data_IF_923438246985
#
_entry.id   IF_923438246985
#
_cell.length_a   1.000
_cell.length_b   1.000
_cell.length_c   1.000
_cell.angle_alpha   90.00
_cell.angle_beta   90.00
_cell.angle_gamma   90.00
#
_symmetry.space_group_name_H-M   'P 1'
#
loop_
_entity.id
_entity.type
_entity.pdbx_description
1 polymer ?
#
# COMPACT_ATOMS: atom_id res chain seq x y z
N UNK A 1 2.71 19.68 22.57
CA UNK A 1 3.40 18.20 22.62
C UNK A 1 2.48 17.22 21.19
N UNK A 2 1.11 17.52 20.74
CA UNK A 2 0.72 17.21 19.45
C UNK A 2 0.95 17.89 18.56
N UNK A 3 1.64 19.45 18.33
CA UNK A 3 1.86 19.80 16.78
C UNK A 3 3.42 19.27 16.65
N UNK A 4 4.08 18.96 17.63
CA UNK A 4 5.82 18.06 17.76
C UNK A 4 5.18 16.89 17.01
N UNK A 5 4.34 16.21 17.09
CA UNK A 5 4.02 14.93 16.97
C UNK A 5 3.30 14.73 15.61
N UNK A 6 2.02 16.12 15.45
CA UNK A 6 2.04 16.20 13.77
C UNK A 6 2.93 16.57 13.22
N UNK A 7 3.76 17.46 13.42
CA UNK A 7 5.09 17.66 12.51
C UNK A 7 5.90 16.73 12.18
N UNK A 8 6.09 16.06 13.18
CA UNK A 8 7.04 14.42 12.83
C UNK A 8 6.28 13.47 12.13
N UNK A 9 5.08 13.31 12.06
CA UNK A 9 4.25 12.69 11.33
C UNK A 9 4.54 12.98 9.93
N UNK A 10 3.96 14.45 9.33
CA UNK A 10 3.97 15.17 8.24
C UNK A 10 5.65 15.32 7.92
N UNK A 11 6.89 14.92 8.67
CA UNK A 11 8.03 14.94 8.02
C UNK A 11 8.07 13.49 7.75
N UNK A 12 7.96 11.95 8.65
CA UNK A 12 7.50 10.79 8.11
C UNK A 12 7.27 11.02 6.88
N UNK A 13 5.79 11.58 6.47
CA UNK A 13 5.11 11.57 5.34
C UNK A 13 5.87 12.67 3.98
N UNK A 14 7.00 13.04 4.71
CA UNK A 14 7.69 13.88 3.36
C UNK A 14 9.22 12.64 2.86
N UNK A 15 9.33 11.65 3.66
CA UNK A 15 10.01 10.27 3.10
C UNK A 15 9.41 9.81 1.72
N UNK A 16 10.93 9.60 0.81
CA UNK A 16 10.12 8.64 -0.15
C UNK A 16 9.14 7.05 0.49
N UNK A 17 7.96 6.90 -0.46
CA UNK A 17 7.72 5.72 -0.06
C UNK A 17 8.92 4.85 -0.41
N UNK A 18 8.36 3.28 0.78
CA UNK A 18 9.92 2.60 0.10
C UNK A 18 9.26 1.37 -0.85
N UNK A 19 10.45 1.15 -1.18
CA UNK A 19 10.76 0.20 -2.48
C UNK A 19 9.60 -0.77 -2.18
N UNK A 20 8.52 -1.43 -2.94
CA UNK A 20 8.01 -2.73 -2.86
C UNK A 20 8.82 -4.02 -3.82
N UNK A 21 9.26 -5.27 -3.03
CA UNK A 21 9.79 -5.66 -3.83
C UNK A 21 8.72 -7.05 -4.04
N UNK A 22 7.89 -7.04 -3.44
CA UNK A 22 6.63 -8.63 -4.22
C UNK A 22 6.87 -9.63 -3.11
N UNK A 23 7.88 -9.34 -2.57
CA UNK A 23 7.91 -10.19 -0.92
C UNK A 23 6.75 -10.71 -0.15
N UNK A 24 6.75 -12.34 0.25
CA UNK A 24 5.87 -12.69 1.31
C UNK A 24 5.75 -11.32 2.95
N UNK A 25 6.47 -10.64 3.03
CA UNK A 25 6.82 -9.80 4.12
C UNK A 25 6.57 -8.39 3.91
N UNK A 26 6.40 -7.42 2.95
CA UNK A 26 6.26 -6.71 1.81
C UNK A 26 4.56 -6.81 2.23
N UNK A 27 4.39 -5.40 2.93
CA UNK A 27 2.16 -5.45 3.02
C UNK A 27 2.32 -4.40 1.58
N UNK A 28 2.01 -5.02 0.47
CA UNK A 28 1.07 -4.88 -0.75
C UNK A 28 0.01 -3.60 -0.09
N UNK A 29 -0.86 -3.51 1.19
CA UNK A 29 -1.83 -2.21 1.05
C UNK A 29 -1.26 -1.17 1.70
N UNK A 30 -0.15 -1.29 2.30
CA UNK A 30 0.18 -0.57 3.16
C UNK A 30 1.53 0.11 2.35
N UNK A 31 1.48 -0.16 1.42
CA UNK A 31 2.74 0.54 0.44
C UNK A 31 1.90 1.24 -0.89
N UNK A 32 0.94 0.50 -1.14
CA UNK A 32 -0.77 1.33 -1.96
C UNK A 32 -0.76 2.71 -1.29
N UNK A 33 -1.04 2.24 -0.25
CA UNK A 33 -1.62 3.76 0.69
C UNK A 33 -0.58 4.42 0.90
N UNK A 34 0.75 4.15 1.06
CA UNK A 34 2.43 5.68 1.13
C UNK A 34 2.52 5.87 -0.07
N UNK A 35 2.25 5.45 -1.60
CA UNK A 35 2.53 6.14 -2.87
C UNK A 35 1.25 6.81 -3.07
N UNK A 36 -0.42 6.96 -2.26
CA UNK A 36 -0.95 7.82 -2.76
C UNK A 36 -0.98 8.99 -2.11
N UNK A 37 -0.78 9.02 -0.70
CA UNK A 37 -0.46 9.86 0.45
C UNK A 37 1.32 10.70 -0.15
N UNK A 38 1.83 9.84 -0.99
CA UNK A 38 3.36 10.93 -0.90
C UNK A 38 3.24 11.40 -2.42
N UNK A 39 2.12 11.18 -3.29
CA UNK A 39 1.86 11.88 -4.77
C UNK A 39 0.40 12.09 -3.93
N UNK A 40 0.15 12.71 -3.29
CA UNK A 40 -1.63 13.32 -2.95
C UNK A 40 -1.57 14.83 -3.81
N UNK A 41 -0.52 15.70 -4.12
CA UNK A 41 -0.52 16.13 -5.19
C UNK A 41 -0.82 15.96 -6.64
N UNK A 42 -0.83 15.27 -6.79
CA UNK A 42 -0.59 14.19 -8.04
C UNK A 42 -2.00 13.68 -8.66
N UNK A 43 -3.24 14.50 -7.85
CA UNK A 43 -4.39 13.64 -8.52
C UNK A 43 -5.44 13.45 -9.70
N UNK A 44 -4.56 14.23 -10.58
CA UNK A 44 -4.91 14.47 -11.78
C UNK A 44 -4.61 13.67 -12.48
N UNK A 45 -3.11 13.08 -12.35
CA UNK A 45 -2.76 12.19 -12.98
C UNK A 45 -2.81 10.90 -12.82
N UNK A 46 -2.77 10.74 -11.19
CA UNK A 46 -3.66 9.52 -10.48
C UNK A 46 -5.06 9.19 -11.20
N UNK A 47 -6.10 10.18 -11.37
CA UNK A 47 -7.53 9.80 -12.45
C UNK A 47 -7.16 9.82 -13.47
N UNK A 48 -6.47 10.34 -14.11
CA UNK A 48 -6.29 10.09 -15.80
C UNK A 48 -6.27 8.60 -16.16
N UNK A 49 -6.94 9.05 -17.52
CA UNK A 49 -6.76 7.22 -18.19
C UNK A 49 -5.46 6.90 -18.76
N UNK A 50 -4.51 7.54 -18.40
CA UNK A 50 -3.22 6.91 -19.40
C UNK A 50 -2.68 6.47 -18.04
N UNK A 51 -0.85 6.45 -18.64
CA UNK A 51 0.05 5.54 -17.97
C UNK A 51 0.93 6.93 -17.00
N UNK A 52 0.67 8.18 -16.93
CA UNK A 52 1.81 8.60 -16.51
C UNK A 52 2.06 8.50 -15.30
N UNK A 53 0.85 8.55 -13.82
CA UNK A 53 1.06 8.38 -12.89
C UNK A 53 1.88 6.56 -12.72
N UNK A 54 1.68 5.54 -13.07
CA UNK A 54 2.34 4.33 -13.16
C UNK A 54 3.73 4.46 -13.59
N UNK A 55 4.14 5.54 -14.44
CA UNK A 55 5.37 6.20 -15.02
C UNK A 55 5.65 6.38 -13.60
N UNK A 56 5.75 7.26 -13.10
CA UNK A 56 5.97 8.08 -11.85
C UNK A 56 6.16 7.39 -11.16
N UNK A 57 5.79 6.47 -10.18
CA UNK A 57 5.91 5.61 -9.50
C UNK A 57 7.08 4.85 -9.91
N UNK A 58 7.65 4.30 -10.92
CA UNK A 58 8.90 3.52 -11.20
C UNK A 58 10.32 3.39 -10.22
N UNK A 59 10.30 4.35 -9.41
CA UNK A 59 11.20 4.68 -8.86
C UNK A 59 11.18 3.85 -7.27
N UNK A 60 9.89 3.40 -6.72
CA UNK A 60 9.55 2.87 -5.93
C UNK A 60 9.38 1.00 -6.22
N UNK A 61 9.24 0.55 -7.63
CA UNK A 61 8.89 -0.74 -7.68
C UNK A 61 10.42 -1.57 -7.60
N UNK A 62 10.48 -2.35 -6.27
CA UNK A 62 11.35 -3.69 -6.59
C UNK A 62 12.08 -3.90 -7.88
N UNK A 63 13.16 -4.66 -8.13
CA UNK A 63 13.43 -4.88 -9.28
C UNK A 63 12.24 -6.38 -10.24
N UNK A 64 11.87 -7.08 -9.46
CA UNK A 64 11.25 -8.59 -9.42
C UNK A 64 10.01 -7.59 -9.73
N UNK A 65 9.32 -6.58 -8.93
CA UNK A 65 8.20 -6.40 -9.68
C UNK A 65 7.92 -5.27 -11.14
N UNK A 66 9.22 -4.57 -11.15
CA UNK A 66 9.62 -4.29 -12.75
C UNK A 66 9.90 -5.01 -13.64
N UNK A 67 10.57 -6.33 -13.18
CA UNK A 67 10.09 -7.24 -14.50
C UNK A 67 8.91 -8.14 -14.71
N UNK A 68 8.18 -8.29 -13.73
CA UNK A 68 6.70 -8.96 -14.23
C UNK A 68 6.08 -7.64 -14.84
N UNK A 69 6.10 -6.53 -13.77
CA UNK A 69 5.37 -5.38 -14.75
C UNK A 69 5.72 -5.20 -16.63
N UNK A 70 6.75 -5.46 -16.93
CA UNK A 70 7.00 -5.87 -17.94
C UNK A 70 6.60 -6.63 -18.57
N UNK A 71 6.52 -7.33 -17.99
CA UNK A 71 5.57 -8.70 -18.76
C UNK A 71 4.43 -8.32 -19.09
N UNK A 72 3.98 -8.39 -18.26
CA UNK A 72 2.40 -7.88 -17.90
C UNK A 72 2.01 -6.40 -18.77
N UNK A 73 3.06 -5.28 -18.96
CA UNK A 73 2.91 -4.25 -20.34
C UNK A 73 2.84 -4.50 -21.49
N UNK A 74 3.82 -5.84 -21.48
CA UNK A 74 3.67 -6.83 -22.96
C UNK A 74 2.54 -7.36 -23.37
N UNK A 75 2.04 -8.10 -22.43
CA UNK A 75 0.81 -8.63 -22.54
C UNK A 75 -0.66 -7.73 -23.22
N UNK A 76 -0.52 -6.69 -22.32
CA UNK A 76 -1.76 -5.80 -22.45
C UNK A 76 -1.58 -5.25 -23.88
N UNK A 77 -0.11 -4.80 -24.79
CA UNK A 77 -0.34 -4.11 -25.82
C UNK A 77 -0.05 -2.78 -25.67
N UNK A 78 -1.12 -1.78 -26.60
CA UNK A 78 -0.42 -0.35 -26.22
C UNK A 78 -1.62 0.13 -25.52
N UNK A 79 -2.84 -0.91 -24.93
CA UNK A 79 -3.30 -0.39 -23.72
C UNK A 79 -3.21 0.39 -22.41
N UNK A 80 -3.61 1.73 -22.46
CA UNK A 80 -3.04 2.52 -21.07
C UNK A 80 -2.84 1.96 -19.89
N UNK A 81 -1.77 1.99 -19.27
CA UNK A 81 -2.60 1.51 -17.67
C UNK A 81 -2.55 2.28 -16.21
N UNK A 82 -4.00 2.38 -16.36
CA UNK A 82 -4.17 3.38 -15.32
C UNK A 82 -4.30 2.89 -13.68
N UNK A 83 -3.93 3.89 -13.07
CA UNK A 83 -3.53 3.71 -11.78
C UNK A 83 -4.68 2.71 -11.16
N UNK A 84 -5.96 2.38 -11.07
CA UNK A 84 -7.11 1.43 -10.74
C UNK A 84 -6.23 0.07 -11.10
N UNK A 85 -6.02 0.07 -12.74
CA UNK A 85 -5.42 -1.47 -12.94
C UNK A 85 -4.81 -1.87 -12.85
N UNK A 86 -3.23 -0.99 -12.12
CA UNK A 86 -2.40 -1.36 -11.74
C UNK A 86 -2.28 -1.94 -10.22
N UNK A 87 -3.24 -1.22 -9.84
CA UNK A 87 -3.32 -1.76 -8.38
C UNK A 87 -4.23 -2.85 -7.96
N UNK A 88 -5.45 -3.12 -9.00
CA UNK A 88 -5.92 -4.72 -9.38
C UNK A 88 -4.97 -5.62 -9.74
N UNK A 89 -4.11 -5.44 -10.76
CA UNK A 89 -3.07 -6.66 -11.19
C UNK A 89 -2.05 -6.79 -9.93
N UNK A 90 -1.94 -5.65 -9.72
CA UNK A 90 -0.43 -5.75 -8.40
C UNK A 90 -1.46 -6.63 -7.52
N UNK A 91 -2.70 -5.97 -6.92
CA UNK A 91 -3.32 -7.23 -5.93
C UNK A 91 -3.20 -8.83 -6.22
N UNK A 92 -3.83 -8.90 -7.23
CA UNK A 92 -4.56 -10.08 -7.71
C UNK A 92 -2.35 -10.87 -8.27
N UNK A 93 -1.94 -10.30 -8.10
CA UNK A 93 -0.82 -10.93 -8.15
C UNK A 93 0.47 -10.94 -6.99
N UNK A 94 0.11 -10.07 -5.65
CA UNK A 94 1.05 -10.13 -4.74
C UNK A 94 0.05 -10.31 -3.43
N UNK A 95 -0.82 -10.21 -3.18
CA UNK A 95 -2.07 -10.22 -2.27
C UNK A 95 -2.50 -11.68 -1.85
N UNK A 96 -1.52 -12.11 -0.70
CA UNK A 96 -1.76 -13.35 -0.61
C UNK A 96 -3.55 -13.61 -0.24
N UNK A 97 -2.86 -15.26 -0.63
CA UNK A 97 -4.78 -15.75 -0.96
C UNK A 97 -5.33 -15.55 0.48
N UNK A 98 -5.05 -15.93 1.41
CA UNK A 98 -5.57 -15.55 2.71
C UNK A 98 -5.44 -14.55 3.46
N UNK A 99 -5.68 -13.16 2.58
CA UNK A 99 -5.32 -11.91 3.44
C UNK A 99 -6.55 -11.83 4.26
N UNK A 100 -7.50 -12.03 4.02
CA UNK A 100 -9.02 -11.53 4.26
C UNK A 100 -9.07 -12.49 5.35
N UNK A 101 -8.58 -13.57 5.71
CA UNK A 101 -8.52 -14.66 7.22
C UNK A 101 -7.49 -13.98 7.70
N UNK A 102 -6.26 -14.00 7.15
CA UNK A 102 -5.59 -12.99 8.70
C UNK A 102 -5.95 -11.73 8.87
N UNK A 103 -6.07 -10.92 8.34
CA UNK A 103 -7.08 -9.55 8.57
C UNK A 103 -8.36 -9.84 9.66
N UNK A 104 -8.75 -10.99 9.53
CA UNK A 104 -9.96 -10.79 10.24
C UNK A 104 -9.42 -11.78 11.62
N UNK A 105 -8.45 -12.34 11.61
CA UNK A 105 -7.88 -13.29 12.80
C UNK A 105 -7.05 -12.28 13.81
N UNK A 106 -6.58 -10.94 12.88
CA UNK A 106 -5.77 -10.37 13.73
C UNK A 106 -6.40 -9.47 14.54
N UNK A 107 -7.65 -8.41 13.52
CA UNK A 107 -8.61 -8.09 14.33
C UNK A 107 -9.85 -8.25 15.40
N UNK A 108 -10.21 -10.04 15.21
CA UNK A 108 -10.55 -11.07 16.27
C UNK A 108 -9.23 -10.49 17.24
N UNK A 109 -8.07 -10.90 17.25
CA UNK A 109 -7.16 -11.16 18.55
C UNK A 109 -7.39 -9.79 18.91
N UNK A 110 -6.80 -8.70 18.70
CA UNK A 110 -7.08 -7.73 18.83
C UNK A 110 -8.76 -7.27 19.52
N UNK A 111 -9.35 -7.71 19.37
CA UNK A 111 -10.79 -7.28 20.30
C UNK A 111 -10.45 -8.35 21.50
N UNK A 112 -10.08 -9.73 21.41
CA UNK A 112 -9.76 -10.25 22.71
C UNK A 112 -9.17 -9.39 23.95
N UNK A 113 -7.80 -9.04 22.91
CA UNK A 113 -6.70 -8.28 23.94
C UNK A 113 -7.70 -7.14 24.59
N UNK A 114 -7.83 -6.16 24.16
CA UNK A 114 -8.63 -4.74 24.65
C UNK A 114 -10.32 -5.69 25.70
N UNK A 115 -10.61 -6.43 25.37
CA UNK A 115 -11.56 -6.88 26.58
C UNK A 115 -10.76 -7.16 27.42
N UNK A 116 -9.47 -8.06 27.49
CA UNK A 116 -9.01 -8.89 28.41
C UNK A 116 -8.36 -7.50 29.16
N UNK A 117 -7.69 -6.19 29.00
CA UNK A 117 -7.55 -5.29 29.37
C UNK A 117 -8.49 -4.47 30.32
N UNK A 118 -9.60 -4.10 29.45
CA UNK A 118 -10.62 -3.99 30.16
C UNK A 118 -11.51 -4.57 30.87
N UNK A 119 -11.47 -5.53 30.92
CA UNK A 119 -11.95 -6.25 32.41
C UNK A 119 -10.84 -6.27 33.28
N UNK A 120 -9.60 -6.40 33.35
CA UNK A 120 -8.82 -6.75 34.22
C UNK A 120 -8.31 -5.13 35.05
N UNK A 121 -8.74 -3.98 34.33
CA UNK A 121 -8.79 -2.90 34.64
C UNK A 121 -9.78 -2.34 35.88
N UNK A 122 -10.77 -2.77 35.52
CA UNK A 122 -12.07 -2.83 36.69
C UNK A 122 -11.94 -3.15 38.38
N UNK A 123 -10.53 -4.75 37.85
CA UNK A 123 -10.31 -5.31 39.72
C UNK A 123 -9.01 -4.78 39.76
N UNK A 124 -8.53 -3.38 39.27
CA UNK A 124 -7.10 -2.93 40.60
C UNK A 124 -7.96 -1.42 40.30
#
# INVERSE_FOLDING_TARGET
>A
MYEMQARANRQKQKANPPKFHGRAEDDLELWLFHVEEHFAAYTVEMSSNDSRFVDMIVPFRGVDVMAWYSKFKHAMGSSPHTWPLFKQQTRSRYRDNDYEFKMLTEMHDLRVTTAQQEYSTKFT
#
